data_IF_150371846433
#
_entry.id   IF_150371846433
#
_cell.length_a   1.000
_cell.length_b   1.000
_cell.length_c   1.000
_cell.angle_alpha   90.00
_cell.angle_beta   90.00
_cell.angle_gamma   90.00
#
_symmetry.space_group_name_H-M   'P 1'
#
loop_
_entity.id
_entity.type
_entity.pdbx_description
1 polymer ?
#
# COMPACT_ATOMS: atom_id res chain seq x y z
N UNK A 1 -1.45 36.74 10.97
CA UNK A 1 -1.98 35.50 11.00
C UNK A 1 -1.75 35.29 12.98
N UNK A 2 -1.94 35.13 13.89
CA UNK A 2 -1.95 34.14 15.10
C UNK A 2 -1.22 33.53 15.21
N UNK A 3 -0.23 33.81 16.16
CA UNK A 3 1.45 32.07 16.53
C UNK A 3 0.21 31.63 17.03
N UNK A 4 -0.40 30.47 16.21
CA UNK A 4 -1.32 29.25 17.08
C UNK A 4 0.10 28.24 17.57
N UNK A 5 -0.58 27.89 18.41
CA UNK A 5 0.19 27.04 19.42
C UNK A 5 0.86 25.88 18.12
N UNK A 6 2.21 24.94 18.26
CA UNK A 6 2.45 23.99 17.57
C UNK A 6 1.67 22.92 17.80
N UNK A 7 1.47 21.80 16.80
CA UNK A 7 1.43 20.35 16.85
C UNK A 7 1.88 19.14 17.93
N UNK A 8 1.19 18.68 19.13
CA UNK A 8 1.52 17.68 19.90
C UNK A 8 1.41 16.48 19.28
N UNK A 9 2.71 15.63 19.76
CA UNK A 9 2.69 14.24 19.86
C UNK A 9 2.86 13.20 21.37
N UNK A 10 1.81 12.76 21.95
CA UNK A 10 1.61 12.44 23.13
C UNK A 10 1.71 10.85 23.22
N UNK A 11 2.40 10.21 24.04
CA UNK A 11 1.85 8.90 24.04
C UNK A 11 1.00 8.33 25.62
N UNK A 12 0.37 7.59 25.49
CA UNK A 12 -0.70 7.01 26.65
C UNK A 12 0.10 5.30 27.02
N UNK A 13 1.22 5.66 28.01
CA UNK A 13 1.90 3.99 27.83
C UNK A 13 0.78 3.21 28.82
N UNK A 14 0.96 2.15 28.05
CA UNK A 14 0.40 1.13 28.81
C UNK A 14 -1.14 0.71 28.99
N UNK A 15 -1.52 1.35 27.84
CA UNK A 15 -3.08 1.22 28.00
C UNK A 15 -3.41 -0.33 27.52
N UNK A 16 -4.54 -0.65 28.72
CA UNK A 16 -4.53 -2.46 28.66
C UNK A 16 -5.75 -2.24 27.99
N UNK A 17 -5.86 -4.03 27.19
CA UNK A 17 -6.36 -4.60 26.38
C UNK A 17 -7.22 -6.07 27.07
N UNK A 18 -8.05 -5.68 27.86
CA UNK A 18 -8.51 -6.30 28.61
C UNK A 18 -8.63 -7.98 27.94
N UNK A 19 -9.95 -7.83 26.55
CA UNK A 19 -9.80 -9.24 26.27
C UNK A 19 -8.82 -9.71 25.34
N UNK A 20 -7.43 -8.74 25.15
CA UNK A 20 -6.35 -9.42 24.11
C UNK A 20 -5.30 -9.66 25.58
N UNK A 21 -5.42 -9.30 26.91
CA UNK A 21 -4.76 -9.85 27.78
C UNK A 21 -3.02 -9.27 27.77
N UNK A 22 -3.00 -7.94 26.97
CA UNK A 22 -2.09 -6.92 27.24
C UNK A 22 -2.17 -5.85 27.49
N UNK A 23 -1.01 -5.42 27.14
CA UNK A 23 -1.44 -3.38 27.57
C UNK A 23 -0.10 -3.21 25.96
N UNK A 24 -0.39 -1.75 25.30
CA UNK A 24 0.00 -1.13 24.39
C UNK A 24 0.10 0.50 24.57
N UNK A 25 0.61 1.07 23.82
CA UNK A 25 0.94 2.27 23.68
C UNK A 25 0.40 3.01 22.76
N UNK A 26 -0.15 3.84 23.24
CA UNK A 26 -1.11 4.86 22.12
C UNK A 26 -0.61 6.11 21.90
N UNK A 27 -0.03 6.20 20.97
CA UNK A 27 1.01 7.74 20.21
C UNK A 27 -0.46 8.27 19.55
N UNK A 28 -0.38 9.63 19.93
CA UNK A 28 -1.64 10.39 19.62
C UNK A 28 -1.07 11.68 19.36
N UNK A 29 -1.38 12.37 18.09
CA UNK A 29 -1.32 13.36 17.44
C UNK A 29 -2.43 14.60 17.73
N UNK A 30 -2.21 15.67 18.17
CA UNK A 30 -2.97 16.83 18.42
C UNK A 30 -2.27 18.04 17.12
N UNK A 31 -3.23 18.61 16.58
CA UNK A 31 -3.73 19.47 15.52
C UNK A 31 -2.69 20.64 16.12
N UNK A 32 -1.88 21.57 15.27
CA UNK A 32 -1.46 23.32 15.78
C UNK A 32 -2.98 23.91 15.83
N UNK A 33 -2.85 24.71 16.74
CA UNK A 33 -3.47 25.60 16.94
C UNK A 33 -4.87 24.70 18.14
N UNK A 34 -4.89 23.32 18.66
CA UNK A 34 -5.16 22.20 19.59
C UNK A 34 -5.67 23.35 20.83
N UNK A 35 -4.60 23.91 21.52
CA UNK A 35 -5.00 24.70 22.82
C UNK A 35 -5.53 25.86 22.66
N UNK A 36 -5.51 26.97 21.33
CA UNK A 36 -6.11 27.77 21.24
C UNK A 36 -7.57 28.32 21.43
N UNK A 37 -8.17 27.56 21.29
CA UNK A 37 -9.87 27.56 21.51
C UNK A 37 -10.50 25.88 21.97
N UNK A 38 -11.08 25.93 23.58
CA UNK A 38 -11.49 24.51 23.94
C UNK A 38 -12.98 24.47 23.34
N UNK A 39 -13.73 25.05 22.81
CA UNK A 39 -14.68 24.93 22.42
C UNK A 39 -14.84 24.23 21.02
N UNK A 40 -13.94 24.31 20.32
CA UNK A 40 -13.44 23.36 18.68
C UNK A 40 -13.30 22.04 18.98
N UNK A 41 -13.71 21.00 18.45
CA UNK A 41 -14.00 19.72 18.09
C UNK A 41 -13.63 19.06 16.80
N UNK A 42 -12.54 17.67 17.22
CA UNK A 42 -11.55 17.03 15.85
C UNK A 42 -12.44 15.83 15.46
N UNK A 43 -12.59 15.95 14.28
CA UNK A 43 -12.61 14.17 14.33
C UNK A 43 -11.22 13.36 14.27
N UNK A 44 -11.41 12.05 14.12
CA UNK A 44 -10.48 11.57 14.52
C UNK A 44 -10.41 10.37 14.04
N UNK A 45 -8.82 10.08 13.68
CA UNK A 45 -8.43 8.97 12.33
C UNK A 45 -7.45 7.92 13.46
N UNK A 46 -7.97 6.90 13.34
CA UNK A 46 -7.44 6.03 14.11
C UNK A 46 -6.60 5.07 13.20
N UNK A 47 -5.38 4.76 13.44
CA UNK A 47 -4.20 3.93 12.42
C UNK A 47 -3.41 2.51 13.43
N UNK A 48 -3.28 1.71 12.56
CA UNK A 48 -2.55 0.59 12.91
C UNK A 48 -1.28 0.58 13.02
N UNK A 49 -0.48 -0.76 13.95
CA UNK A 49 1.29 -0.27 14.08
C UNK A 49 1.53 1.10 14.56
N UNK A 50 0.91 1.67 15.67
CA UNK A 50 1.62 3.01 15.87
C UNK A 50 2.94 3.54 15.89
N UNK A 51 3.95 2.37 16.33
CA UNK A 51 5.39 3.07 16.52
C UNK A 51 5.75 2.82 14.98
N UNK A 52 5.18 2.96 14.25
CA UNK A 52 5.85 3.55 12.79
C UNK A 52 5.09 4.81 11.88
N UNK A 53 3.78 5.39 12.32
CA UNK A 53 3.32 6.36 12.29
C UNK A 53 3.68 7.31 11.91
N UNK A 54 4.29 8.14 13.59
CA UNK A 54 4.50 9.20 13.56
C UNK A 54 6.35 9.45 13.30
N UNK A 55 7.10 8.72 13.50
CA UNK A 55 8.48 8.96 13.67
C UNK A 55 8.77 7.94 13.38
N UNK A 56 10.36 7.81 12.35
CA UNK A 56 11.10 6.32 11.81
C UNK A 56 11.55 5.70 13.56
N UNK A 57 11.14 4.44 13.58
CA UNK A 57 11.33 3.40 14.61
C UNK A 57 11.89 2.21 14.03
N UNK A 58 11.87 1.92 12.75
CA UNK A 58 12.53 1.03 11.90
C UNK A 58 14.17 1.08 11.93
N UNK A 59 15.33 -0.03 12.25
CA UNK A 59 16.80 0.37 11.66
C UNK A 59 16.35 1.17 10.56
N UNK A 60 15.65 0.62 9.35
CA UNK A 60 15.51 1.34 7.90
C UNK A 60 15.34 2.86 7.61
N UNK A 61 15.22 3.56 8.96
CA UNK A 61 14.31 4.87 8.98
C UNK A 61 13.48 5.25 8.41
N UNK A 62 12.32 4.25 8.10
CA UNK A 62 11.14 4.14 7.88
C UNK A 62 9.85 4.85 9.00
N UNK A 63 9.04 5.66 8.32
CA UNK A 63 7.69 5.91 8.77
C UNK A 63 6.65 6.51 7.89
N UNK A 64 5.49 6.61 8.28
CA UNK A 64 4.56 7.34 7.54
C UNK A 64 4.81 9.05 7.42
N UNK A 65 5.52 9.49 8.54
CA UNK A 65 5.41 10.47 9.19
C UNK A 65 4.21 11.13 9.03
N UNK A 66 3.10 10.82 9.38
CA UNK A 66 1.94 11.66 9.37
C UNK A 66 1.62 12.66 9.87
N UNK A 67 2.27 12.94 10.77
CA UNK A 67 2.08 14.04 11.76
C UNK A 67 2.36 15.35 10.59
N UNK A 68 3.74 14.96 9.94
CA UNK A 68 4.50 16.07 8.95
C UNK A 68 3.18 16.09 7.48
N UNK A 69 2.71 15.25 7.30
CA UNK A 69 1.93 14.92 6.50
C UNK A 69 0.13 16.00 6.68
N UNK A 70 -0.27 15.47 7.91
CA UNK A 70 -1.33 16.48 8.62
C UNK A 70 -0.72 17.94 8.88
N UNK A 71 0.00 17.90 9.49
CA UNK A 71 0.69 19.69 9.48
C UNK A 71 0.23 20.55 7.95
N UNK A 72 1.10 19.63 7.40
CA UNK A 72 0.69 20.20 6.15
C UNK A 72 0.17 20.88 5.36
N UNK A 73 -1.13 19.62 4.95
CA UNK A 73 -2.33 19.69 4.52
C UNK A 73 -3.37 20.60 5.55
N UNK A 74 -3.19 20.96 6.78
CA UNK A 74 -4.10 21.83 7.79
C UNK A 74 -3.53 23.11 7.27
N UNK A 75 -2.48 23.17 7.38
CA UNK A 75 -1.68 24.10 7.13
C UNK A 75 -1.74 25.34 5.54
N UNK A 76 -1.54 24.02 4.85
CA UNK A 76 -2.42 24.38 3.03
C UNK A 76 -3.68 25.22 3.48
N UNK A 77 -4.56 24.36 4.10
CA UNK A 77 -6.33 24.54 3.93
C UNK A 77 -6.86 23.71 3.82
N UNK A 78 -5.93 22.47 3.05
CA UNK A 78 -6.55 21.52 2.38
C UNK A 78 -7.66 20.18 3.03
N UNK A 79 -7.31 20.21 4.19
CA UNK A 79 -7.94 19.23 5.02
C UNK A 79 -8.63 20.10 6.73
N UNK A 80 -9.42 20.00 7.16
CA UNK A 80 -9.95 20.55 9.14
C UNK A 80 -9.00 20.01 9.55
N UNK A 81 -8.27 20.24 10.56
CA UNK A 81 -7.41 19.74 11.80
C UNK A 81 -8.16 18.65 12.16
N UNK A 82 -7.45 17.61 12.71
CA UNK A 82 -7.86 16.24 12.81
C UNK A 82 -7.43 15.61 14.27
N UNK A 83 -7.22 14.90 15.08
CA UNK A 83 -6.56 14.04 15.83
C UNK A 83 -6.41 12.69 14.93
N UNK A 84 -4.87 11.86 15.37
CA UNK A 84 -4.58 11.10 15.26
C UNK A 84 -4.08 10.04 15.59
N UNK A 85 -5.02 8.97 15.76
CA UNK A 85 -5.02 7.92 17.34
C UNK A 85 -3.94 6.95 16.91
N UNK A 86 -2.18 6.88 17.24
CA UNK A 86 -1.46 5.23 16.34
C UNK A 86 -1.76 4.25 17.71
N UNK A 87 -2.22 3.32 17.24
CA UNK A 87 -2.13 1.88 18.05
C UNK A 87 -1.19 1.20 17.62
N UNK A 88 0.27 1.33 19.23
CA UNK A 88 0.83 0.22 18.83
C UNK A 88 0.16 -1.37 18.53
N UNK A 89 1.03 -2.01 17.33
CA UNK A 89 0.87 -3.34 17.50
C UNK A 89 1.51 -4.53 18.31
N UNK A 90 1.10 -5.45 18.68
CA UNK A 90 1.66 -6.40 19.42
C UNK A 90 2.08 -7.56 18.49
N UNK A 91 2.97 -8.58 18.40
CA UNK A 91 3.25 -9.24 17.73
C UNK A 91 3.23 -10.98 19.20
N UNK A 92 2.69 -11.69 19.11
CA UNK A 92 1.85 -12.43 20.11
C UNK A 92 2.63 -13.86 19.10
N UNK A 93 3.06 -14.95 19.71
CA UNK A 93 2.97 -16.11 18.89
C UNK A 93 2.06 -16.92 18.64
N UNK A 94 1.39 -17.58 17.38
CA UNK A 94 0.30 -18.23 17.06
C UNK A 94 -0.81 -17.19 17.14
N UNK A 95 -1.03 -16.23 17.02
CA UNK A 95 -2.02 -15.31 16.95
C UNK A 95 -1.51 -14.06 16.30
N UNK A 96 -3.37 -13.55 15.16
CA UNK A 96 -3.06 -12.57 14.74
C UNK A 96 -4.12 -11.96 14.86
N UNK A 97 -3.82 -10.49 15.55
CA UNK A 97 -5.24 -9.59 15.55
C UNK A 97 -5.68 -8.71 14.73
N UNK A 98 -4.88 -8.94 13.19
CA UNK A 98 -5.33 -8.13 12.20
C UNK A 98 -6.19 -9.13 10.87
N UNK A 99 -5.86 -10.82 11.46
CA UNK A 99 -6.97 -11.22 10.73
C UNK A 99 -8.60 -11.72 11.77
N UNK A 100 -9.51 -11.25 11.42
CA UNK A 100 -10.67 -11.88 12.20
C UNK A 100 -11.10 -13.27 11.62
N UNK A 101 -11.26 -13.85 11.10
CA UNK A 101 -11.62 -15.04 10.94
C UNK A 101 -11.34 -16.08 9.44
N UNK A 102 -10.42 -15.58 8.49
CA UNK A 102 -9.95 -15.74 7.60
C UNK A 102 -8.57 -15.89 7.70
N UNK A 103 -7.30 -16.68 7.59
CA UNK A 103 -6.60 -16.59 7.18
C UNK A 103 -5.41 -18.13 6.86
N UNK A 104 -5.03 -18.10 6.17
CA UNK A 104 -4.65 -18.96 5.25
C UNK A 104 -3.79 -20.22 5.65
N UNK A 105 -2.47 -19.25 7.21
CA UNK A 105 -1.76 -20.10 7.89
C UNK A 105 -2.43 -20.87 9.21
N UNK A 106 -2.41 -21.44 9.85
CA UNK A 106 -2.70 -22.13 11.11
C UNK A 106 -2.58 -21.30 12.13
N UNK A 107 -2.83 -20.04 12.34
CA UNK A 107 -2.67 -18.94 13.38
C UNK A 107 -4.11 -18.76 13.92
N UNK A 108 -4.20 -18.58 15.32
CA UNK A 108 -5.30 -18.16 15.63
C UNK A 108 -5.76 -16.43 15.15
N UNK A 109 -6.77 -16.16 14.35
CA UNK A 109 -7.15 -15.20 14.53
C UNK A 109 -7.45 -14.22 15.63
N UNK A 110 -7.55 -13.26 15.90
CA UNK A 110 -8.26 -12.65 17.04
C UNK A 110 -8.59 -10.80 16.70
N UNK A 111 -9.17 -10.61 15.50
CA UNK A 111 -9.51 -9.79 14.78
C UNK A 111 -10.79 -9.12 15.57
N UNK A 112 -11.46 -10.12 16.10
CA UNK A 112 -12.31 -9.07 16.61
C UNK A 112 -12.40 -9.04 18.22
N UNK A 113 -11.23 -9.45 18.56
CA UNK A 113 -10.90 -9.29 20.09
C UNK A 113 -10.24 -7.81 20.02
N UNK A 114 -9.24 -7.45 19.07
CA UNK A 114 -8.64 -6.25 18.77
C UNK A 114 -9.97 -5.23 18.32
N UNK A 115 -10.54 -5.65 17.41
CA UNK A 115 -11.93 -4.92 17.11
C UNK A 115 -12.71 -4.50 18.15
N UNK A 116 -12.80 -5.10 19.08
CA UNK A 116 -13.27 -4.89 20.57
C UNK A 116 -12.18 -3.93 21.97
N UNK A 117 -11.45 -3.87 21.46
CA UNK A 117 -10.31 -3.20 22.44
C UNK A 117 -9.99 -1.66 21.42
N UNK A 118 -10.65 -1.69 20.19
CA UNK A 118 -10.12 -0.57 19.51
C UNK A 118 -12.06 0.49 20.14
N UNK A 119 -12.93 -0.15 19.95
CA UNK A 119 -14.09 -0.09 20.07
C UNK A 119 -14.53 0.48 21.13
N UNK A 120 -14.85 -0.58 22.08
CA UNK A 120 -15.13 -0.85 23.40
C UNK A 120 -14.30 0.17 24.45
N UNK A 121 -12.79 -0.08 24.27
CA UNK A 121 -11.85 0.25 25.16
C UNK A 121 -11.25 1.55 25.26
N UNK A 122 -10.76 1.40 23.59
CA UNK A 122 -9.24 2.79 23.44
C UNK A 122 -10.78 4.28 22.93
N UNK A 123 -11.42 3.70 22.29
CA UNK A 123 -12.15 4.87 21.74
C UNK A 123 -13.30 5.80 22.87
N UNK A 124 -13.54 4.95 23.94
CA UNK A 124 -13.62 5.91 24.69
C UNK A 124 -12.96 6.46 26.03
N UNK A 125 -11.55 5.78 26.10
CA UNK A 125 -10.32 7.23 26.65
C UNK A 125 -10.42 7.94 25.73
N UNK A 126 -10.37 7.72 23.90
CA UNK A 126 -10.10 8.95 23.91
C UNK A 126 -10.55 10.52 23.38
N UNK A 127 -12.31 9.61 23.65
CA UNK A 127 -13.30 10.14 23.55
C UNK A 127 -13.33 11.16 25.17
N UNK A 128 -13.04 10.85 25.90
CA UNK A 128 -13.12 11.61 27.18
C UNK A 128 -12.12 12.64 27.25
N UNK A 129 -10.78 11.25 26.77
CA UNK A 129 -9.44 12.82 26.80
C UNK A 129 -9.01 13.97 26.25
N UNK A 130 -9.69 13.66 25.02
CA UNK A 130 -9.49 14.81 24.27
C UNK A 130 -11.00 15.32 23.67
N UNK A 131 -10.78 16.60 22.98
CA UNK A 131 -12.14 16.99 22.24
C UNK A 131 -12.33 16.54 20.93
N UNK A 132 -12.67 15.68 20.87
CA UNK A 132 -13.12 14.29 19.32
C UNK A 132 -14.79 14.71 19.46
N UNK A 133 -14.72 14.79 18.07
CA UNK A 133 -15.90 14.48 17.10
C UNK A 133 -16.78 12.74 17.12
N UNK A 134 -17.00 11.81 17.78
CA UNK A 134 -17.04 10.97 18.57
C UNK A 134 -18.04 10.17 17.60
N UNK A 135 -18.97 10.90 16.46
CA UNK A 135 -19.82 10.17 15.54
C UNK A 135 -19.55 9.18 15.24
N UNK A 136 -20.10 8.44 14.21
CA UNK A 136 -19.27 7.82 12.93
C UNK A 136 -19.02 8.84 11.70
N UNK A 137 -19.47 9.79 11.44
CA UNK A 137 -19.02 10.70 10.50
C UNK A 137 -17.70 11.42 10.49
N UNK A 138 -17.12 11.16 11.98
CA UNK A 138 -16.18 12.13 12.23
C UNK A 138 -15.12 11.05 12.34
N UNK A 139 -15.42 10.05 12.50
CA UNK A 139 -14.42 9.09 13.12
C UNK A 139 -13.84 7.88 11.91
N UNK A 140 -12.49 8.03 11.11
CA UNK A 140 -11.58 7.11 10.54
C UNK A 140 -10.98 5.71 10.89
N UNK A 141 -10.41 4.93 10.18
CA UNK A 141 -9.92 3.87 10.65
C UNK A 141 -9.01 4.01 9.36
N UNK A 142 -7.45 3.83 9.62
CA UNK A 142 -6.32 3.29 8.33
C UNK A 142 -4.94 2.45 8.87
N UNK A 143 -5.12 1.64 7.87
CA UNK A 143 -4.01 0.75 8.23
C UNK A 143 -3.13 0.58 6.76
N UNK A 144 -2.12 -0.33 6.88
CA UNK A 144 -1.17 -0.83 5.59
C UNK A 144 -1.17 -2.71 5.74
N UNK A 145 -1.20 -3.10 4.10
CA UNK A 145 -0.85 -4.51 4.58
C UNK A 145 -1.84 -5.57 5.24
N UNK A 146 -1.33 -6.72 6.15
CA UNK A 146 -2.01 -6.87 7.78
C UNK A 146 -3.40 -6.00 8.15
N UNK A 147 -2.64 -4.85 8.36
CA UNK A 147 -3.41 -3.81 9.00
C UNK A 147 -4.13 -2.98 7.77
N UNK A 148 -4.10 -3.64 6.99
CA UNK A 148 -5.36 -2.70 5.37
C UNK A 148 -6.29 -4.00 5.81
N UNK A 149 -6.08 -5.20 5.81
CA UNK A 149 -7.12 -6.31 6.02
C UNK A 149 -7.54 -6.18 7.46
N UNK A 150 -7.35 -6.08 8.55
CA UNK A 150 -8.02 -5.48 9.56
C UNK A 150 -9.04 -4.04 9.16
N UNK A 151 -8.28 -2.91 8.64
CA UNK A 151 -9.06 -1.78 8.51
C UNK A 151 -10.58 -2.18 7.80
N UNK A 152 -10.34 -2.91 6.66
CA UNK A 152 -11.34 -3.32 5.97
C UNK A 152 -12.46 -4.32 6.59
N UNK A 153 -12.03 -5.05 7.28
CA UNK A 153 -13.22 -5.93 8.38
C UNK A 153 -14.21 -5.19 9.19
N UNK A 154 -13.06 -4.06 10.04
CA UNK A 154 -13.48 -3.83 11.69
C UNK A 154 -14.04 -2.45 10.77
N UNK A 155 -13.70 -2.16 9.54
CA UNK A 155 -14.91 -0.70 8.85
C UNK A 155 -16.20 -1.28 8.74
N UNK A 156 -15.97 -1.90 7.45
CA UNK A 156 -17.51 -2.77 6.81
C UNK A 156 -18.36 -3.32 8.10
N UNK A 157 -18.11 -3.88 9.55
CA UNK A 157 -18.71 -4.79 10.20
C UNK A 157 -18.90 -3.45 11.08
N UNK A 158 -18.37 -2.25 11.18
CA UNK A 158 -18.68 -1.09 12.06
C UNK A 158 -19.32 0.04 11.55
N UNK A 159 -19.56 0.10 10.05
CA UNK A 159 -20.33 1.60 10.49
C UNK A 159 -20.75 2.36 11.30
N UNK A 160 -21.59 2.26 12.22
CA UNK A 160 -21.58 2.29 13.20
C UNK A 160 -20.70 3.45 13.82
N UNK A 161 -19.14 2.51 14.04
CA UNK A 161 -18.23 3.52 14.61
C UNK A 161 -17.57 4.58 13.76
N UNK A 162 -17.10 3.88 12.49
CA UNK A 162 -16.36 4.83 11.42
C UNK A 162 -16.70 4.47 9.84
N UNK A 163 -16.89 5.69 10.38
CA UNK A 163 -17.67 6.51 8.61
C UNK A 163 -16.53 6.72 7.50
N UNK A 164 -15.30 6.15 8.26
CA UNK A 164 -14.04 6.47 6.72
C UNK A 164 -12.88 5.59 6.83
N UNK A 165 -12.70 4.62 5.94
CA UNK A 165 -12.06 3.88 5.85
C UNK A 165 -10.54 3.95 4.79
N UNK A 166 -9.59 3.91 5.28
CA UNK A 166 -8.03 4.08 4.66
C UNK A 166 -7.42 2.20 4.22
N UNK A 167 -7.97 1.89 3.47
CA UNK A 167 -7.06 0.48 3.55
C UNK A 167 -6.35 0.42 2.22
N UNK A 168 -4.92 0.26 2.60
CA UNK A 168 -3.33 0.90 1.63
C UNK A 168 -3.04 -0.56 1.69
N UNK A 169 -2.59 -1.02 0.65
CA UNK A 169 -1.87 -2.53 0.17
C UNK A 169 -2.39 -3.42 1.04
N UNK A 170 -3.76 -3.81 1.07
CA UNK A 170 -4.30 -4.87 2.03
C UNK A 170 -4.25 -6.16 1.56
N UNK A 171 -3.37 -6.81 2.52
CA UNK A 171 -2.98 -8.40 2.15
C UNK A 171 -4.28 -9.42 1.93
N UNK A 172 -4.76 -9.30 0.76
CA UNK A 172 -6.04 -9.55 0.70
C UNK A 172 -5.71 -11.10 0.28
N UNK A 173 -4.68 -11.69 -0.43
CA UNK A 173 -4.26 -13.01 -0.64
C UNK A 173 -3.04 -13.43 -0.24
N UNK A 174 -3.13 -14.73 -0.07
CA UNK A 174 -1.75 -15.42 0.29
C UNK A 174 -1.80 -16.29 -0.92
N UNK A 175 -0.40 -16.62 -1.53
CA UNK A 175 0.03 -17.53 -2.47
C UNK A 175 0.41 -18.38 -2.14
N UNK A 176 0.63 -19.87 -1.89
CA UNK A 176 1.45 -20.93 -1.58
C UNK A 176 2.98 -20.76 -2.56
N UNK A 177 3.49 -20.58 -2.31
CA UNK A 177 5.10 -20.45 -3.38
C UNK A 177 5.27 -21.73 -3.98
N UNK A 178 5.29 -23.14 -3.83
CA UNK A 178 5.04 -24.36 -3.89
C UNK A 178 4.33 -24.62 -5.41
N UNK A 179 3.06 -24.10 -5.06
CA UNK A 179 2.11 -24.51 -6.89
C UNK A 179 1.09 -22.99 -6.80
N UNK A 180 1.23 -22.13 -6.40
CA UNK A 180 0.78 -20.88 -6.78
C UNK A 180 -0.47 -20.71 -6.69
N UNK A 181 -1.05 -22.04 -5.86
CA UNK A 181 -2.40 -21.58 -5.52
C UNK A 181 -2.84 -20.21 -4.80
N UNK A 182 -4.14 -19.84 -5.09
CA UNK A 182 -4.31 -18.04 -4.19
C UNK A 182 -5.42 -18.77 -3.09
N UNK A 183 -5.24 -17.83 -1.74
CA UNK A 183 -6.42 -18.29 -0.84
C UNK A 183 -7.03 -16.93 -0.55
N UNK A 184 -8.24 -16.85 -0.77
CA UNK A 184 -8.30 -15.12 -0.43
C UNK A 184 -8.40 -15.36 1.24
N UNK A 185 -8.01 -13.88 1.24
CA UNK A 185 -8.03 -13.71 3.16
C UNK A 185 -9.29 -12.60 3.67
N UNK A 186 -10.01 -12.21 2.72
CA UNK A 186 -11.27 -11.26 2.99
C UNK A 186 -12.43 -11.92 2.91
N UNK A 187 -13.77 -11.77 3.20
CA UNK A 187 -15.01 -11.58 3.02
C UNK A 187 -15.17 -10.46 1.93
N UNK A 188 -16.41 -10.67 1.47
CA UNK A 188 -17.26 -10.02 0.04
C UNK A 188 -18.31 -9.28 1.26
N UNK A 189 -18.20 -7.67 1.59
CA UNK A 189 -19.60 -7.46 2.26
C UNK A 189 -20.20 -5.87 0.83
N UNK A 190 -21.20 -7.01 1.06
CA UNK A 190 -22.34 -6.64 -0.82
C UNK A 190 -22.84 -5.65 -0.50
N UNK A 191 -22.83 -4.91 0.35
CA UNK A 191 -23.61 -3.37 0.81
C UNK A 191 -23.34 -2.24 1.10
N UNK A 192 -23.39 -0.87 0.87
CA UNK A 192 -23.53 0.36 0.88
C UNK A 192 -24.04 1.27 1.63
N UNK A 193 -23.01 1.03 2.88
CA UNK A 193 -23.72 1.59 4.15
C UNK A 193 -23.20 3.74 4.07
N UNK A 194 -22.81 3.86 3.21
CA UNK A 194 -22.70 5.34 3.33
C UNK A 194 -20.79 5.71 3.68
N UNK A 195 -20.40 4.76 3.96
CA UNK A 195 -19.02 5.14 4.56
C UNK A 195 -18.04 5.73 3.76
N UNK A 196 -16.98 6.55 3.81
CA UNK A 196 -16.01 7.10 2.76
C UNK A 196 -14.96 6.31 2.24
N UNK A 197 -14.49 5.41 1.33
CA UNK A 197 -13.44 4.56 1.21
C UNK A 197 -12.04 4.95 0.54
N UNK A 198 -11.13 4.95 0.84
CA UNK A 198 -9.97 4.79 0.01
C UNK A 198 -9.43 3.00 0.40
N UNK A 199 -8.98 2.89 -1.22
CA UNK A 199 -8.41 1.85 -1.19
C UNK A 199 -7.59 1.91 -2.29
N UNK A 200 -6.21 1.50 -2.02
CA UNK A 200 -4.90 1.27 -2.88
C UNK A 200 -4.09 0.33 -2.98
N UNK A 201 -3.22 0.24 -3.62
CA UNK A 201 -1.97 -0.72 -3.68
C UNK A 201 -1.55 -0.35 -4.87
N UNK A 202 0.37 -0.72 -4.60
CA UNK A 202 1.51 -0.63 -5.57
C UNK A 202 1.51 -1.52 -6.51
N UNK A 203 1.90 -0.94 -7.62
CA UNK A 203 2.25 -2.06 -9.14
C UNK A 203 3.26 -3.20 -8.57
N UNK A 204 4.49 -2.51 -8.10
CA UNK A 204 4.99 -3.53 -7.49
C UNK A 204 5.50 -4.56 -6.08
N UNK A 205 3.90 -4.40 -5.99
CA UNK A 205 3.91 -5.47 -4.73
C UNK A 205 3.15 -6.96 -5.23
N UNK A 206 3.83 -7.18 -6.47
CA UNK A 206 3.78 -8.46 -7.10
C UNK A 206 2.62 -8.75 -8.39
N UNK A 207 2.63 -9.58 -8.57
CA UNK A 207 1.41 -10.42 -10.08
C UNK A 207 0.03 -10.37 -8.61
N UNK A 208 -0.08 -11.14 -7.68
CA UNK A 208 -1.38 -11.42 -7.45
C UNK A 208 -2.36 -10.10 -6.74
N UNK A 209 -1.27 -9.50 -5.60
CA UNK A 209 -1.99 -8.87 -4.93
C UNK A 209 -2.93 -7.51 -5.32
N UNK A 210 -2.33 -6.91 -6.90
CA UNK A 210 -2.47 -6.15 -7.40
C UNK A 210 -4.01 -6.13 -7.93
N UNK A 211 -4.55 -7.43 -8.71
CA UNK A 211 -5.75 -7.92 -9.19
C UNK A 211 -6.53 -8.46 -8.26
N UNK A 212 -6.59 -8.83 -6.90
CA UNK A 212 -7.39 -8.84 -5.62
C UNK A 212 -8.12 -7.78 -5.13
N UNK A 213 -7.05 -6.67 -5.23
CA UNK A 213 -7.21 -5.53 -4.39
C UNK A 213 -8.19 -4.87 -5.98
N UNK A 214 -7.88 -4.63 -6.40
CA UNK A 214 -8.85 -4.18 -7.74
C UNK A 214 -10.72 -4.97 -7.61
N UNK A 215 -10.10 -6.41 -7.69
CA UNK A 215 -11.30 -7.33 -7.47
C UNK A 215 -12.01 -6.84 -6.46
N UNK A 216 -11.84 -6.37 -5.55
CA UNK A 216 -12.57 -6.18 -4.42
C UNK A 216 -12.71 -4.62 -4.54
N UNK A 217 -12.54 -4.07 -5.01
CA UNK A 217 -12.96 -2.64 -5.53
C UNK A 217 -14.33 -2.52 -6.28
N UNK A 218 -13.99 -3.53 -7.75
CA UNK A 218 -15.03 -3.43 -8.43
C UNK A 218 -16.45 -4.22 -7.97
N UNK A 219 -16.03 -5.32 -7.10
CA UNK A 219 -17.46 -5.71 -6.31
C UNK A 219 -18.06 -5.04 -5.59
N UNK A 220 -16.79 -3.47 -4.70
CA UNK A 220 -17.72 -2.67 -3.84
C UNK A 220 -18.70 -1.74 -5.12
N UNK A 221 -18.02 -1.38 -5.94
CA UNK A 221 -18.75 -0.57 -6.90
C UNK A 221 -19.88 -1.46 -7.76
N UNK A 222 -20.04 -2.82 -7.74
CA UNK A 222 -21.42 -3.01 -7.96
C UNK A 222 -22.14 -3.28 -6.96
N UNK A 223 -21.50 -3.17 -5.57
CA UNK A 223 -22.52 -3.25 -4.33
C UNK A 223 -23.00 -1.72 -4.32
N UNK A 224 -22.50 -0.73 -5.34
CA UNK A 224 -23.42 0.47 -5.30
C UNK A 224 -22.30 1.86 -4.70
N UNK A 225 -21.21 1.50 -4.58
CA UNK A 225 -20.43 2.63 -3.89
C UNK A 225 -19.71 3.23 -4.91
N UNK A 226 -20.02 4.98 -4.70
CA UNK A 226 -19.67 5.38 -6.01
C UNK A 226 -18.27 5.82 -6.27
N UNK A 227 -17.66 5.18 -7.58
CA UNK A 227 -16.40 5.92 -7.76
C UNK A 227 -15.66 7.23 -7.64
N UNK A 228 -14.70 8.04 -7.52
CA UNK A 228 -14.77 9.48 -7.32
C UNK A 228 -15.97 10.50 -6.31
N UNK A 229 -16.30 9.97 -5.92
CA UNK A 229 -17.09 10.37 -4.54
C UNK A 229 -16.93 9.60 -3.40
N UNK A 230 -17.44 8.11 -3.29
CA UNK A 230 -17.70 7.67 -1.81
C UNK A 230 -16.36 6.75 -1.46
N UNK A 231 -15.75 5.66 -3.19
CA UNK A 231 -14.84 5.00 -2.98
C UNK A 231 -13.80 5.31 -3.74
N UNK A 232 -12.60 5.11 -3.74
CA UNK A 232 -11.26 5.86 -4.38
C UNK A 232 -10.63 4.66 -4.47
N UNK A 233 -10.39 4.15 -5.70
CA UNK A 233 -9.01 2.79 -6.34
C UNK A 233 -8.24 3.19 -6.62
N UNK A 234 -7.17 3.43 -6.19
CA UNK A 234 -5.74 3.82 -6.64
C UNK A 234 -4.68 2.91 -6.99
N UNK A 235 -4.38 2.36 -8.03
CA UNK A 235 -3.57 1.46 -8.48
C UNK A 235 -2.01 2.73 -8.86
N UNK A 236 -0.86 2.62 -7.62
CA UNK A 236 0.53 2.80 -8.09
C UNK A 236 1.28 2.25 -8.40
N UNK A 237 1.67 2.27 -9.98
CA UNK A 237 2.38 1.40 -10.75
C UNK A 237 3.75 1.28 -10.14
N UNK A 238 4.51 2.28 -9.25
CA UNK A 238 5.54 2.58 -9.40
C UNK A 238 5.33 2.29 -7.37
N UNK A 239 4.38 2.00 -6.84
CA UNK A 239 4.66 1.70 -5.45
C UNK A 239 4.87 0.44 -4.72
N UNK A 240 5.75 0.47 -4.11
CA UNK A 240 5.85 -1.44 -3.36
C UNK A 240 5.26 -1.42 -2.21
N UNK A 241 5.49 -2.31 -1.61
CA UNK A 241 5.04 -2.75 -0.04
C UNK A 241 6.08 -2.05 0.81
N UNK A 242 6.05 -1.03 1.22
CA UNK A 242 6.78 -0.48 1.86
C UNK A 242 6.25 0.93 2.65
N UNK A 243 6.68 1.51 4.31
CA UNK A 243 6.01 2.46 4.66
C UNK A 243 6.35 3.82 3.95
N UNK A 244 7.29 3.72 3.02
CA UNK A 244 7.80 5.15 2.43
C UNK A 244 6.98 5.17 1.14
N UNK A 245 6.35 4.27 0.18
CA UNK A 245 5.34 4.46 -0.38
C UNK A 245 3.91 4.70 0.24
N UNK A 246 3.70 4.05 1.31
CA UNK A 246 2.12 4.37 1.82
C UNK A 246 2.40 5.68 2.61
N UNK A 247 3.52 6.05 3.19
CA UNK A 247 3.94 7.48 3.51
C UNK A 247 3.06 8.67 2.20
N UNK A 248 4.05 7.98 1.06
CA UNK A 248 4.10 8.90 -0.13
C UNK A 248 2.62 9.45 -0.71
N UNK A 249 1.82 8.16 -0.12
CA UNK A 249 0.11 7.68 -0.63
C UNK A 249 -0.55 8.84 0.15
N UNK A 250 -0.59 8.71 1.40
CA UNK A 250 -0.76 9.02 2.93
C UNK A 250 -2.01 10.35 2.77
N UNK A 251 -1.23 11.02 1.77
CA UNK A 251 -2.13 12.48 2.12
C UNK A 251 -3.49 12.63 1.15
N UNK A 252 -3.73 11.35 0.28
CA UNK A 252 -4.85 11.07 -0.63
C UNK A 252 -5.97 10.52 0.31
N UNK A 253 -5.84 9.80 1.16
CA UNK A 253 -7.04 9.40 2.25
C UNK A 253 -7.53 10.39 2.96
N UNK A 254 -6.27 11.15 3.78
CA UNK A 254 -6.16 12.56 4.24
C UNK A 254 -7.42 13.51 3.89
N UNK A 255 -7.46 13.94 2.50
CA UNK A 255 -7.98 14.46 1.71
C UNK A 255 -9.02 14.28 1.26
N UNK A 256 -9.85 12.73 1.29
CA UNK A 256 -10.70 12.40 0.99
C UNK A 256 -11.90 12.28 2.38
N UNK A 257 -11.24 11.95 3.87
CA UNK A 257 -11.79 12.25 4.72
C UNK A 257 -12.22 13.34 5.28
N UNK A 258 -11.19 14.24 5.33
CA UNK A 258 -11.26 15.73 5.72
C UNK A 258 -10.87 16.85 4.97
N UNK A 259 -10.96 16.56 3.85
CA UNK A 259 -10.73 17.58 2.57
C UNK A 259 -11.92 18.00 2.20
N UNK A 260 -11.91 18.91 1.50
CA UNK A 260 -13.27 19.07 0.22
C UNK A 260 -13.11 18.07 -0.88
N UNK A 261 -14.40 17.89 -1.69
CA UNK A 261 -14.46 17.08 -2.63
C UNK A 261 -13.41 18.17 -3.96
N UNK A 262 -12.68 17.31 -4.83
CA UNK A 262 -12.28 17.70 -5.74
C UNK A 262 -12.78 17.40 -7.05
N UNK A 263 -12.65 18.89 -8.01
CA UNK A 263 -13.28 18.25 -9.47
C UNK A 263 -12.16 17.73 -10.35
N UNK A 264 -12.44 16.65 -11.13
CA UNK A 264 -11.83 16.06 -12.35
C UNK A 264 -10.61 17.08 -12.64
N UNK A 265 -9.49 17.26 -12.83
CA UNK A 265 -8.41 18.20 -13.44
C UNK A 265 -7.50 17.64 -14.41
N UNK A 266 -7.17 16.12 -14.33
CA UNK A 266 -6.43 15.73 -15.41
C UNK A 266 -7.29 13.92 -15.65
N UNK A 267 -6.67 13.05 -16.88
CA UNK A 267 -6.49 12.11 -16.63
C UNK A 267 -5.60 11.47 -17.62
N UNK A 268 -5.52 10.10 -17.34
CA UNK A 268 -4.11 9.79 -18.32
C UNK A 268 -4.28 8.11 -18.44
N UNK A 269 -3.38 7.53 -19.38
CA UNK A 269 -3.78 6.54 -19.30
C UNK A 269 -2.19 5.44 -18.94
N UNK A 270 -2.05 4.94 -17.97
CA UNK A 270 -0.92 4.64 -17.51
C UNK A 270 -0.55 2.62 -18.03
N UNK A 271 0.78 2.23 -16.85
CA UNK A 271 0.83 0.80 -17.81
C UNK A 271 1.52 0.35 -18.77
N UNK A 272 1.38 -0.67 -19.58
CA UNK A 272 2.09 -1.40 -20.76
C UNK A 272 1.52 -0.68 -22.48
N UNK A 273 1.97 -0.22 -23.22
CA UNK A 273 1.20 -0.48 -24.43
C UNK A 273 1.44 -1.29 -25.61
N UNK A 274 1.79 -2.95 -25.03
CA UNK A 274 1.71 -3.70 -25.70
C UNK A 274 0.75 -4.92 -25.31
N UNK A 275 -0.06 -5.21 -26.28
CA UNK A 275 -1.04 -6.20 -25.72
C UNK A 275 -0.86 -7.40 -27.09
N UNK A 276 -0.84 -9.13 -26.15
CA UNK A 276 -0.90 -10.09 -27.25
C UNK A 276 -2.34 -10.64 -27.47
N UNK A 277 -2.42 -10.76 -28.96
CA UNK A 277 -4.15 -11.69 -29.01
C UNK A 277 -3.90 -12.58 -28.04
N UNK A 278 -2.91 -13.84 -28.17
CA UNK A 278 -2.60 -14.58 -27.30
C UNK A 278 -1.29 -14.41 -26.29
N UNK A 279 -2.07 -13.71 -25.11
CA UNK A 279 -1.27 -13.63 -23.49
C UNK A 279 -1.77 -13.17 -22.80
N UNK A 280 -1.29 -12.45 -21.70
CA UNK A 280 -2.42 -12.04 -20.33
C UNK A 280 -3.60 -10.97 -20.49
N UNK A 281 -4.62 -11.09 -19.76
CA UNK A 281 -5.16 -10.33 -20.14
C UNK A 281 -4.38 -8.87 -19.18
N UNK A 282 -4.72 -7.47 -20.24
CA UNK A 282 -4.75 -6.30 -19.76
C UNK A 282 -5.68 -5.68 -19.54
N UNK A 283 -5.43 -4.89 -18.16
CA UNK A 283 -6.59 -3.85 -17.70
C UNK A 283 -6.03 -2.76 -17.65
N UNK A 284 -6.44 -1.62 -18.59
CA UNK A 284 -5.94 -0.19 -18.41
C UNK A 284 -5.95 0.07 -17.26
N UNK A 285 -4.73 1.31 -16.63
CA UNK A 285 -4.61 1.86 -15.32
C UNK A 285 -4.95 3.16 -15.91
N UNK A 286 -6.21 3.72 -16.00
CA UNK A 286 -6.87 5.13 -16.76
C UNK A 286 -6.91 5.56 -15.20
N UNK A 287 -6.15 6.85 -14.93
CA UNK A 287 -6.16 7.86 -13.65
C UNK A 287 -6.23 8.71 -13.82
N UNK A 288 -7.41 9.18 -12.78
CA UNK A 288 -7.84 11.08 -12.64
C UNK A 288 -7.50 11.49 -11.71
N UNK A 289 -6.85 12.59 -12.10
CA UNK A 289 -6.55 13.74 -11.47
C UNK A 289 -7.08 15.07 -10.73
N UNK A 290 -7.56 15.07 -9.29
CA UNK A 290 -8.24 15.67 -9.06
C UNK A 290 -7.34 17.06 -8.51
N UNK A 291 -8.02 18.60 -8.19
CA UNK A 291 -7.90 19.96 -8.35
C UNK A 291 -7.01 19.99 -6.61
N UNK A 292 -7.69 19.28 -5.98
CA UNK A 292 -7.07 19.25 -4.55
C UNK A 292 -5.40 18.00 -4.13
N UNK A 293 -5.12 17.53 -5.43
CA UNK A 293 -4.14 16.22 -5.53
C UNK A 293 -4.41 14.42 -4.98
N UNK A 294 -5.75 14.79 -4.98
CA UNK A 294 -5.72 13.39 -4.98
C UNK A 294 -5.99 12.65 -6.52
N UNK A 295 -5.41 11.32 -6.88
CA UNK A 295 -5.44 10.89 -7.51
C UNK A 295 -5.86 9.41 -7.96
N UNK A 296 -7.03 9.02 -8.50
CA UNK A 296 -7.79 7.45 -8.50
C UNK A 296 -7.56 6.71 -10.04
N UNK A 297 -7.24 5.92 -9.87
CA UNK A 297 -7.74 4.90 -10.78
C UNK A 297 -9.16 4.13 -11.14
N UNK A 298 -10.06 4.92 -12.24
CA UNK A 298 -11.24 4.52 -12.71
C UNK A 298 -11.51 2.73 -12.61
N UNK A 299 -12.47 2.39 -11.66
CA UNK A 299 -12.91 1.24 -11.93
C UNK A 299 -13.66 1.03 -12.97
N UNK A 300 -14.45 1.82 -13.61
CA UNK A 300 -15.11 1.83 -15.39
C UNK A 300 -14.82 3.43 -15.83
N UNK A 301 -15.34 3.34 -17.00
CA UNK A 301 -15.57 4.90 -17.98
C UNK A 301 -15.76 4.90 -19.21
N UNK A 302 -15.90 5.72 -19.62
CA UNK A 302 -16.27 6.09 -21.23
C UNK A 302 -14.91 5.41 -22.19
N UNK A 303 -15.28 4.58 -22.78
CA UNK A 303 -13.80 3.67 -23.66
C UNK A 303 -14.21 4.22 -25.11
N UNK A 304 -13.64 4.67 -26.00
CA UNK A 304 -13.56 4.49 -27.12
C UNK A 304 -12.43 3.87 -28.02
N UNK A 305 -12.57 2.92 -29.03
CA UNK A 305 -11.45 2.61 -29.55
C UNK A 305 -11.54 3.27 -31.26
N UNK A 306 -10.47 3.66 -31.91
CA UNK A 306 -10.48 4.05 -33.10
C UNK A 306 -10.61 3.54 -34.61
N UNK A 307 -10.05 2.06 -34.05
CA UNK A 307 -9.49 1.15 -34.28
C UNK A 307 -10.27 -0.77 -33.78
N UNK A 308 -11.74 -0.66 -33.86
CA UNK A 308 -12.29 -1.76 -33.12
C UNK A 308 -11.72 -3.37 -33.59
N UNK A 309 -11.53 -3.54 -35.15
CA UNK A 309 -11.39 -4.88 -35.46
C UNK A 309 -9.78 -5.40 -34.80
N UNK A 310 -9.07 -4.04 -34.75
CA UNK A 310 -7.50 -4.49 -33.94
C UNK A 310 -8.14 -4.68 -32.22
N UNK A 311 -8.52 -3.71 -31.70
CA UNK A 311 -8.49 -3.49 -30.56
C UNK A 311 -10.07 -2.90 -29.84
N UNK A 312 -10.51 -3.61 -29.04
CA UNK A 312 -11.80 -3.52 -28.27
C UNK A 312 -11.22 -3.31 -26.83
N UNK A 313 -12.19 -2.76 -26.20
CA UNK A 313 -12.12 -2.66 -24.82
C UNK A 313 -13.73 -2.02 -23.78
N UNK A 314 -13.44 -2.89 -22.68
CA UNK A 314 -14.84 -2.88 -22.11
C UNK A 314 -14.60 -1.73 -21.11
N UNK A 315 -16.09 -1.20 -20.52
CA UNK A 315 -16.15 -0.40 -19.52
C UNK A 315 -15.63 -0.48 -18.33
N UNK A 316 -14.83 -1.43 -18.08
CA UNK A 316 -13.79 -1.53 -16.25
C UNK A 316 -12.82 -1.31 -16.82
N UNK A 317 -12.23 -1.20 -18.20
CA UNK A 317 -10.66 -0.95 -19.03
C UNK A 317 -10.16 -2.18 -19.49
N UNK A 318 -11.23 -3.40 -19.62
CA UNK A 318 -10.13 -4.85 -19.83
C UNK A 318 -9.90 -4.25 -21.46
N UNK A 319 -8.60 -5.06 -21.88
CA UNK A 319 -8.36 -4.55 -23.65
C UNK A 319 -9.16 -6.18 -23.73
N UNK A 320 -9.37 -6.06 -25.08
CA UNK A 320 -9.88 -7.22 -26.32
C UNK A 320 -9.19 -7.28 -27.60
N UNK A 321 -7.58 -7.81 -27.78
CA UNK A 321 -7.22 -7.60 -28.80
C UNK A 321 -8.17 -8.33 -29.79
N UNK A 322 -7.85 -8.53 -30.94
CA UNK A 322 -8.56 -8.81 -31.65
C UNK A 322 -7.40 -9.52 -33.33
N UNK A 323 -6.34 -8.56 -33.46
CA UNK A 323 -5.81 -9.09 -34.82
C UNK A 323 -4.03 -8.40 -34.55
N UNK A 324 -3.07 -8.80 -34.75
CA UNK A 324 -2.19 -8.11 -35.16
C UNK A 324 -2.34 -6.16 -35.54
N UNK A 325 -1.83 -4.73 -35.14
CA UNK A 325 -1.95 -4.13 -35.73
C UNK A 325 -1.68 -3.06 -34.43
N UNK A 326 -2.67 -1.79 -34.96
CA UNK A 326 -2.40 -0.53 -33.97
C UNK A 326 -3.73 0.03 -33.77
N UNK A 327 -4.07 0.57 -32.75
CA UNK A 327 -5.20 0.88 -32.17
C UNK A 327 -4.94 1.87 -31.12
N UNK A 328 -5.85 2.97 -30.86
CA UNK A 328 -5.82 4.06 -29.86
C UNK A 328 -6.96 3.74 -29.03
N UNK A 329 -6.87 3.30 -28.01
CA UNK A 329 -8.03 3.92 -27.08
C UNK A 329 -7.99 5.09 -26.54
N UNK A 330 -9.44 5.67 -26.14
CA UNK A 330 -9.54 7.42 -25.80
C UNK A 330 -10.40 6.95 -24.71
N UNK A 331 -10.17 7.46 -23.39
CA UNK A 331 -11.08 7.67 -21.89
C UNK A 331 -11.42 8.70 -22.23
N UNK A 332 -12.98 8.76 -21.47
CA UNK A 332 -13.22 10.12 -21.11
C UNK A 332 -14.01 9.96 -19.69
N UNK A 333 -13.70 10.80 -19.28
CA UNK A 333 -14.02 10.81 -17.50
C UNK A 333 -13.91 11.90 -16.84
N UNK A 334 -15.05 13.08 -16.03
CA UNK A 334 -14.84 13.91 -15.69
C UNK A 334 -15.07 15.34 -16.49
N UNK A 335 -15.28 15.50 -17.55
CA UNK A 335 -14.70 16.14 -18.73
C UNK A 335 -13.48 16.33 -19.30
N UNK A 336 -12.77 15.78 -18.70
CA UNK A 336 -11.24 15.15 -19.59
C UNK A 336 -11.21 13.98 -20.25
N UNK A 337 -10.14 13.83 -21.18
CA UNK A 337 -9.90 13.07 -22.41
C UNK A 337 -8.17 12.34 -22.20
N UNK A 338 -8.43 11.38 -22.41
CA UNK A 338 -6.89 11.31 -22.31
C UNK A 338 -6.90 9.63 -23.20
N UNK A 339 -6.07 10.01 -24.18
CA UNK A 339 -5.91 8.83 -25.31
C UNK A 339 -4.31 8.26 -25.42
N UNK A 340 -4.27 6.85 -25.72
CA UNK A 340 -2.75 5.94 -25.86
C UNK A 340 -3.07 5.20 -26.69
N UNK A 341 -1.90 5.07 -27.80
CA UNK A 341 -2.02 4.16 -28.70
C UNK A 341 -1.12 2.87 -28.17
N UNK A 342 -1.69 1.64 -28.56
CA UNK A 342 -1.43 0.06 -28.39
C UNK A 342 -0.78 -0.41 -29.46
N UNK A 343 -0.06 -1.20 -29.38
CA UNK A 343 0.33 -2.26 -30.37
C UNK A 343 -0.06 -3.31 -30.07
N UNK A 344 -1.02 -4.67 -30.91
CA UNK A 344 -1.26 -5.46 -30.66
C UNK A 344 -0.44 -6.49 -31.28
N UNK A 345 0.10 -7.63 -30.75
CA UNK A 345 1.28 -8.42 -31.53
C UNK A 345 -0.04 -9.62 -31.55
N UNK A 346 0.53 -10.64 -32.33
CA UNK A 346 0.11 -12.02 -32.57
C UNK A 346 0.14 -12.86 -31.16
N UNK A 347 1.34 -12.68 -30.34
CA UNK A 347 1.58 -13.64 -29.22
C UNK A 347 2.54 -12.50 -28.11
N UNK A 348 2.02 -12.25 -26.66
CA UNK A 348 2.90 -11.61 -25.82
C UNK A 348 3.13 -13.01 -24.44
N UNK A 349 4.36 -12.85 -24.35
CA UNK A 349 4.48 -13.92 -23.56
C UNK A 349 4.33 -13.64 -22.24
N UNK A 350 3.61 -14.60 -21.65
CA UNK A 350 3.27 -14.15 -19.80
C UNK A 350 4.51 -14.17 -18.90
N UNK A 351 5.67 -14.48 -19.42
CA UNK A 351 6.74 -14.51 -18.64
C UNK A 351 8.07 -13.89 -19.57
N UNK A 352 8.98 -13.26 -19.21
CA UNK A 352 10.15 -12.82 -19.65
C UNK A 352 11.49 -13.60 -18.98
N UNK A 353 12.75 -13.41 -19.74
CA UNK A 353 13.88 -13.75 -19.54
C UNK A 353 14.69 -12.12 -18.86
N UNK A 354 14.99 -12.37 -17.84
CA UNK A 354 16.00 -11.77 -17.29
C UNK A 354 17.17 -12.31 -16.53
N UNK A 355 18.24 -11.53 -17.43
CA UNK A 355 20.20 -11.87 -17.16
C UNK A 355 20.26 -11.57 -16.24
N UNK A 356 20.25 -11.80 -14.95
CA UNK A 356 21.41 -10.94 -13.80
C UNK A 356 22.61 -11.22 -13.62
N UNK A 357 23.64 -10.16 -13.85
CA UNK A 357 24.79 -10.29 -13.21
C UNK A 357 24.89 -9.30 -12.38
N UNK A 358 26.02 -10.14 -10.90
CA UNK A 358 25.91 -9.53 -9.78
C UNK A 358 27.73 -9.07 -9.46
N UNK A 359 28.13 -8.32 -9.52
CA UNK A 359 29.39 -8.06 -9.35
C UNK A 359 29.59 -7.87 -7.76
N UNK A 360 30.87 -8.25 -6.64
CA UNK A 360 30.80 -8.43 -5.67
C UNK A 360 32.31 -7.47 -4.81
N UNK A 361 32.29 -7.42 -4.33
CA UNK A 361 33.19 -6.64 -3.56
C UNK A 361 34.68 -7.86 -3.54
N UNK A 362 36.13 -7.89 -3.43
CA UNK A 362 37.12 -8.70 -3.10
C UNK A 362 37.27 -9.25 -1.97
N UNK A 363 36.53 -8.20 -0.91
CA UNK A 363 36.48 -8.70 0.89
C UNK A 363 34.87 -10.04 0.60
N UNK A 364 33.92 -9.97 -0.41
CA UNK A 364 33.69 -10.97 -0.01
C UNK A 364 34.33 -12.56 0.13
N UNK A 365 33.79 -13.39 0.87
CA UNK A 365 34.20 -14.51 1.47
C UNK A 365 33.86 -15.21 -0.28
N UNK A 366 34.80 -16.24 -0.67
CA UNK A 366 34.68 -17.26 -1.99
C UNK A 366 33.38 -18.06 -1.93
N UNK A 367 32.89 -18.78 -0.53
CA UNK A 367 31.93 -19.54 -0.09
C UNK A 367 30.54 -18.33 -0.13
N UNK A 368 30.32 -17.33 -0.15
CA UNK A 368 29.17 -16.80 0.09
C UNK A 368 28.19 -16.49 -0.58
N UNK A 369 26.72 -17.11 -0.53
CA UNK A 369 25.64 -16.48 -0.77
C UNK A 369 25.01 -15.30 -1.16
N UNK A 370 24.66 -15.35 -2.07
CA UNK A 370 24.35 -13.93 -2.58
C UNK A 370 22.69 -14.12 -2.60
N UNK A 371 21.82 -12.83 -2.34
CA UNK A 371 20.70 -13.12 -2.77
C UNK A 371 20.10 -11.56 -3.40
N UNK A 372 19.46 -11.45 -4.35
CA UNK A 372 18.48 -10.08 -4.49
C UNK A 372 16.71 -11.01 -5.14
N UNK A 373 16.06 -10.79 -3.61
CA UNK A 373 14.81 -11.50 -3.54
C UNK A 373 15.06 -13.03 -3.58
N UNK A 374 15.34 -13.72 -4.51
CA UNK A 374 15.94 -14.95 -4.56
C UNK A 374 17.72 -15.59 -4.51
N UNK A 375 18.19 -16.20 -4.39
CA UNK A 375 19.32 -16.71 -4.18
C UNK A 375 19.76 -16.73 -5.81
N UNK A 376 21.14 -16.23 -5.81
CA UNK A 376 21.73 -15.81 -6.78
C UNK A 376 23.13 -16.98 -7.29
N UNK A 377 22.92 -17.59 -8.62
CA UNK A 377 24.35 -18.63 -8.44
C UNK A 377 25.57 -17.54 -8.77
N UNK A 378 26.86 -18.83 -8.36
CA UNK A 378 27.92 -18.32 -8.47
C UNK A 378 28.56 -18.59 -10.01
N UNK A 379 28.95 -17.53 -10.53
CA UNK A 379 29.55 -17.96 -11.99
C UNK A 379 31.03 -18.17 -12.09
N UNK A 380 31.61 -17.10 -11.22
CA UNK A 380 33.23 -17.09 -10.91
C UNK A 380 33.44 -16.55 -9.79
N UNK A 381 34.91 -15.90 -9.41
CA UNK A 381 35.09 -15.40 -8.30
C UNK A 381 35.03 -13.89 -8.55
N UNK A 382 34.20 -13.27 -7.47
CA UNK A 382 33.61 -12.50 -7.46
C UNK A 382 32.58 -11.84 -8.23
N UNK A 383 31.76 -13.00 -9.29
CA UNK A 383 30.68 -12.95 -10.01
C UNK A 383 29.43 -14.17 -9.53
N UNK A 384 28.62 -13.23 -9.93
CA UNK A 384 27.39 -13.93 -9.67
C UNK A 384 26.13 -13.57 -10.85
N UNK A 385 24.97 -14.72 -11.01
CA UNK A 385 24.53 -14.42 -12.03
C UNK A 385 23.91 -15.39 -12.29
N UNK A 386 22.79 -15.34 -13.35
CA UNK A 386 21.74 -16.16 -14.36
C UNK A 386 21.16 -15.58 -15.11
N UNK A 387 20.11 -16.71 -15.74
CA UNK A 387 18.80 -16.27 -16.20
C UNK A 387 17.47 -16.90 -15.30
N UNK A 388 16.80 -15.96 -14.94
CA UNK A 388 15.35 -16.01 -14.47
C UNK A 388 14.72 -15.58 -15.56
N UNK A 389 13.55 -16.47 -15.12
CA UNK A 389 12.26 -16.63 -15.51
C UNK A 389 11.67 -15.98 -15.17
N UNK A 390 10.39 -14.83 -15.44
CA UNK A 390 9.85 -14.06 -14.28
C UNK A 390 8.37 -13.93 -14.79
N UNK A 391 7.41 -13.51 -14.26
CA UNK A 391 5.98 -13.36 -14.94
C UNK A 391 6.78 -11.72 -15.09
N UNK A 392 5.65 -10.93 -16.60
CA UNK A 392 5.94 -10.21 -17.06
C UNK A 392 4.81 -9.15 -15.88
N UNK A 393 5.83 -7.94 -16.20
CA UNK A 393 5.44 -6.92 -15.26
C UNK A 393 5.72 -7.27 -13.94
N UNK A 394 5.89 -8.32 -13.10
CA UNK A 394 6.47 -8.35 -11.39
C UNK A 394 7.26 -7.07 -11.69
N UNK A 395 6.99 -6.62 -10.46
CA UNK A 395 8.55 -5.61 -10.15
C UNK A 395 8.78 -5.67 -9.03
N UNK A 396 9.61 -5.75 -8.20
CA UNK A 396 10.08 -6.11 -7.00
C UNK A 396 11.59 -4.38 -6.46
N UNK A 397 11.89 -4.70 -5.60
CA UNK A 397 12.79 -4.24 -4.49
C UNK A 397 13.02 -4.87 -3.97
N UNK A 398 14.45 -4.56 -4.22
CA UNK A 398 15.39 -5.55 -3.25
C UNK A 398 16.59 -4.49 -3.04
N UNK A 399 17.49 -5.37 -1.84
CA UNK A 399 19.14 -5.26 -1.59
C UNK A 399 19.75 -6.44 -1.71
N UNK A 400 20.95 -6.22 -2.40
CA UNK A 400 21.78 -7.54 -2.52
C UNK A 400 22.20 -7.74 -1.15
N UNK A 401 22.00 -9.15 -1.17
CA UNK A 401 22.14 -9.26 0.55
C UNK A 401 23.43 -10.68 0.32
N UNK A 402 24.36 -10.78 1.61
CA UNK A 402 25.04 -11.80 1.48
C UNK A 402 24.66 -12.44 2.67
N UNK A 403 24.17 -13.89 2.42
CA UNK A 403 23.88 -14.74 3.61
C UNK A 403 22.38 -13.65 3.75
N UNK A 404 21.46 -13.59 4.81
CA UNK A 404 21.23 -13.34 5.93
C UNK A 404 21.37 -12.29 7.11
N UNK A 405 22.75 -12.54 6.91
CA UNK A 405 23.25 -11.24 8.63
C UNK A 405 24.04 -9.71 7.29
N UNK A 406 24.13 -9.91 6.28
CA UNK A 406 24.43 -8.36 5.67
C UNK A 406 23.76 -7.88 4.40
N UNK A 407 23.79 -6.75 4.58
CA UNK A 407 23.31 -6.13 3.45
C UNK A 407 24.42 -5.18 2.50
N UNK A 408 24.15 -4.63 1.10
CA UNK A 408 24.84 -3.55 0.30
C UNK A 408 24.98 -2.33 0.70
N UNK A 409 26.26 -1.75 0.91
CA UNK A 409 26.01 -0.23 1.02
C UNK A 409 27.15 0.37 0.09
N UNK A 410 26.89 1.58 -0.02
CA UNK A 410 27.86 2.22 -0.65
C UNK A 410 29.09 2.57 -0.67
N UNK A 411 30.39 2.85 -1.60
CA UNK A 411 31.41 2.82 -1.63
C UNK A 411 32.17 3.44 -0.18
N UNK A 412 31.13 4.34 0.13
CA UNK A 412 31.54 5.47 1.87
C UNK A 412 30.93 4.72 2.82
N UNK A 413 30.34 3.52 2.79
CA UNK A 413 29.12 2.53 4.07
C UNK A 413 28.33 3.37 4.17
N UNK A 414 27.56 4.21 3.48
CA UNK A 414 26.34 4.80 3.47
C UNK A 414 25.59 4.27 2.78
N UNK A 415 24.07 4.24 3.03
CA UNK A 415 22.93 3.06 2.56
C UNK A 415 22.34 3.41 1.51
N UNK A 416 21.66 2.54 0.86
CA UNK A 416 22.10 2.30 -0.87
C UNK A 416 20.17 2.73 -0.48
N UNK A 417 19.47 2.98 -1.18
CA UNK A 417 18.55 2.65 -1.69
C UNK A 417 17.73 1.71 -1.85
N UNK A 418 16.73 1.20 -1.93
CA UNK A 418 16.31 -0.02 -2.61
C UNK A 418 16.34 -0.46 -4.18
N UNK A 419 17.04 -0.99 -4.73
CA UNK A 419 17.14 -1.34 -5.87
C UNK A 419 16.16 -1.61 -6.53
N UNK A 420 15.28 -1.16 -7.83
CA UNK A 420 14.58 -1.68 -8.85
C UNK A 420 14.14 -2.56 -9.72
N UNK A 421 13.63 -3.66 -9.91
CA UNK A 421 13.51 -4.65 -11.30
C UNK A 421 12.26 -5.07 -11.70
N UNK A 422 11.87 -4.43 -12.77
CA UNK A 422 10.79 -4.48 -13.32
C UNK A 422 10.99 -5.31 -14.50
N UNK A 423 10.02 -6.55 -14.92
CA UNK A 423 10.27 -7.53 -15.26
C UNK A 423 8.91 -7.11 -17.53
N UNK A 424 9.48 -6.12 -17.69
CA UNK A 424 8.79 -5.73 -18.84
C UNK A 424 9.24 -6.50 -20.05
N UNK A 425 10.14 -7.03 -19.84
CA UNK A 425 10.65 -7.38 -21.02
C UNK A 425 11.94 -8.64 -20.99
N UNK A 426 12.15 -9.03 -21.88
CA UNK A 426 13.45 -9.72 -22.39
C UNK A 426 15.12 -8.94 -21.86
N UNK A 427 15.54 -8.97 -20.83
CA UNK A 427 16.76 -8.05 -20.05
C UNK A 427 17.92 -8.37 -19.82
N UNK A 428 18.65 -7.63 -19.43
CA UNK A 428 20.22 -8.69 -19.10
C UNK A 428 20.50 -7.24 -17.63
N UNK A 429 20.91 -7.37 -16.88
CA UNK A 429 20.73 -6.39 -15.65
C UNK A 429 22.14 -6.46 -14.85
N UNK A 430 22.98 -5.60 -14.74
CA UNK A 430 24.21 -5.51 -14.25
C UNK A 430 24.41 -5.00 -13.03
N UNK A 431 24.39 -5.46 -11.32
CA UNK A 431 24.99 -4.78 -10.33
C UNK A 431 26.17 -4.61 -10.02
N UNK A 432 26.96 -3.68 -9.24
CA UNK A 432 27.62 -3.86 -8.45
C UNK A 432 27.79 -3.47 -7.04
N UNK A 433 28.26 -4.46 -6.47
CA UNK A 433 28.23 -3.85 -4.65
C UNK A 433 28.92 -3.61 -4.62
N UNK A 434 29.61 -2.59 -3.99
CA UNK A 434 30.98 -1.74 -3.20
C UNK A 434 31.26 -2.43 -1.92
N UNK A 435 30.19 -2.67 -1.14
CA UNK A 435 30.74 -2.85 0.49
C UNK A 435 29.95 -3.96 1.01
N UNK A 436 29.66 -4.02 2.35
CA UNK A 436 28.96 -4.83 3.10
C UNK A 436 29.05 -4.32 4.11
N UNK A 437 27.50 -4.14 5.10
CA UNK A 437 27.50 -3.86 6.59
C UNK A 437 26.68 -4.94 7.27
N UNK A 438 26.71 -4.99 8.11
CA UNK A 438 25.80 -5.79 9.02
C UNK A 438 24.32 -5.39 9.70
N UNK A 439 23.47 -5.92 9.26
CA UNK A 439 22.51 -5.95 9.15
C UNK A 439 21.86 -5.67 10.13
N UNK A 440 22.74 -5.87 11.99
CA UNK A 440 22.36 -5.36 12.94
C UNK A 440 23.61 -4.56 13.60
N UNK A 441 23.65 -3.81 14.35
CA UNK A 441 24.69 -3.81 15.39
C UNK A 441 24.03 -3.83 17.17
N UNK A 442 24.52 -4.97 17.36
CA UNK A 442 23.85 -5.32 18.45
C UNK A 442 22.64 -5.33 19.36
N UNK A 443 22.68 -6.62 18.81
CA UNK A 443 21.09 -7.47 19.85
C UNK A 443 21.89 -8.54 20.27
N UNK A 444 22.05 -8.73 22.05
CA UNK A 444 22.41 -9.44 22.74
C UNK A 444 22.43 -10.89 21.81
N UNK A 445 23.92 -11.79 22.35
CA UNK A 445 23.56 -13.03 22.09
C UNK A 445 22.95 -13.15 23.53
N UNK A 446 21.60 -13.74 23.68
CA UNK A 446 21.20 -15.08 24.31
C UNK A 446 20.75 -15.90 23.35
N UNK A 447 21.57 -16.95 23.17
CA UNK A 447 21.84 -18.47 24.14
C UNK A 447 20.06 -18.97 23.48
N UNK A 448 20.21 -19.86 22.62
CA UNK A 448 19.82 -21.19 22.62
C UNK A 448 18.04 -21.82 23.67
N UNK A 449 17.07 -21.74 22.88
CA UNK A 449 16.69 -23.00 22.46
C UNK A 449 15.21 -23.09 21.41
#
# INVERSE_FOLDING_TARGET
>A
MANSAPSKLIVLPGVHASRLGNERDIYIYLPAGYDDDLSVRYPVLYMHVGQHVFEPSKPSGESWGMHRVADRLIAEGLIRPVIIVAVEHKYEDGTSEYFHDLYAYPIRCVGELYEHFLIEELKPIVDRGFRTLPDAEHTALMGASAAGIATYNIGLRRPDVFGMLGILSPFFVQVDPGTLAETHQYRLYPYNDGQKIWMDIGGAEGFFMPSHVRSVAENMQQAGWKQGEELYYYLDMEAAHSEWDWSRRAHMPLLHFFGEAGEVSGLALEGDDIVGVDGPAVVINAVAALHNGIRFSLLSADYRTDNPDVLGISPDGRLLPQKPGTATIICSYGGQEAARTYTVVERLSETVDVELEIRVPDTTPDDAEIYATFGVPKLGKGLYGGTVRLPRGLTFDFLITRGYDKEEVDQDFGRLPYRRLVADGDKRVAYTVHNWIDIRPDAGRGEEV
#
